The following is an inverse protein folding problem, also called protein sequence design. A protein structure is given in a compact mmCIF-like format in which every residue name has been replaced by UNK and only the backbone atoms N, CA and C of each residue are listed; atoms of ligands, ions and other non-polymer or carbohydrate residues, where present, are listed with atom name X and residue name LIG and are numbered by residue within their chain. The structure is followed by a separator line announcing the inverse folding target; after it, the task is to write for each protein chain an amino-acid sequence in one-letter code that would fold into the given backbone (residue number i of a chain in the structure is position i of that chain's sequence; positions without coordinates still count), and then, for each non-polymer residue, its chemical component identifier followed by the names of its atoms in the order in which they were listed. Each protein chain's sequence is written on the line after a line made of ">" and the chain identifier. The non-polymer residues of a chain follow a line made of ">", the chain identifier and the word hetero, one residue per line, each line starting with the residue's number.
data_IF_249302505773
#
_entry.id   IF_249302505773
#
_cell.length_a   1.000
_cell.length_b   1.000
_cell.length_c   1.000
_cell.angle_alpha   90.00
_cell.angle_beta   90.00
_cell.angle_gamma   90.00
#
_symmetry.space_group_name_H-M   'P 1'
#
loop_
_entity.id
_entity.type
_entity.pdbx_description
1 polymer ?
#
# COMPACT_ATOMS: atom_id res chain seq x y z
N UNK A 1 -41.00 -55.72 27.10
CA UNK A 1 -40.60 -55.48 25.80
C UNK A 1 -41.65 -54.96 25.02
N UNK A 2 -41.54 -53.70 24.70
CA UNK A 2 -42.36 -52.86 23.80
C UNK A 2 -40.97 -52.22 23.00
N UNK A 3 -40.81 -52.48 22.22
CA UNK A 3 -39.93 -51.84 20.69
C UNK A 3 -40.86 -49.84 20.66
N UNK A 4 -40.12 -48.93 20.84
CA UNK A 4 -40.09 -48.00 19.91
C UNK A 4 -39.71 -47.75 18.49
N UNK A 5 -39.87 -47.54 17.70
CA UNK A 5 -39.28 -47.07 16.29
C UNK A 5 -39.19 -45.49 16.38
N UNK A 6 -37.70 -45.17 15.90
CA UNK A 6 -37.70 -43.80 15.75
C UNK A 6 -38.48 -42.90 14.30
N UNK A 7 -38.65 -42.20 14.66
CA UNK A 7 -39.54 -41.16 14.09
C UNK A 7 -38.75 -40.24 12.83
N UNK A 8 -39.26 -40.46 12.02
CA UNK A 8 -38.00 -39.70 10.45
C UNK A 8 -38.91 -38.52 10.59
N UNK A 9 -37.78 -37.08 9.97
CA UNK A 9 -38.31 -36.27 9.90
C UNK A 9 -38.13 -36.07 8.27
N UNK A 10 -39.99 -35.37 8.25
CA UNK A 10 -40.24 -34.70 6.74
C UNK A 10 -39.40 -33.96 6.15
N UNK A 11 -38.61 -34.16 5.02
CA UNK A 11 -38.52 -32.66 4.50
C UNK A 11 -39.53 -31.63 4.43
N UNK A 12 -39.06 -30.71 3.93
CA UNK A 12 -39.76 -29.46 3.71
C UNK A 12 -40.39 -29.30 2.30
N UNK A 13 -41.17 -29.24 1.67
CA UNK A 13 -41.68 -28.67 0.03
C UNK A 13 -41.61 -27.64 -0.11
N UNK A 14 -40.50 -27.44 -1.24
CA UNK A 14 -40.18 -25.99 -1.80
C UNK A 14 -41.42 -25.55 -2.70
N UNK A 15 -42.13 -24.51 -2.00
CA UNK A 15 -43.13 -23.85 -3.10
C UNK A 15 -42.71 -23.04 -3.84
N UNK A 16 -42.28 -23.20 -5.12
CA UNK A 16 -41.83 -22.11 -6.25
C UNK A 16 -43.14 -21.04 -6.39
N UNK A 17 -42.92 -19.91 -6.01
CA UNK A 17 -43.50 -18.77 -6.54
C UNK A 17 -43.06 -18.20 -7.55
N UNK A 18 -43.77 -18.68 -8.80
CA UNK A 18 -43.57 -18.09 -10.14
C UNK A 18 -44.17 -16.52 -9.85
N UNK A 19 -43.90 -15.38 -9.82
CA UNK A 19 -44.24 -14.05 -10.10
C UNK A 19 -44.06 -13.71 -11.23
N UNK A 20 -45.07 -14.18 -12.23
CA UNK A 20 -45.17 -13.01 -13.40
C UNK A 20 -45.02 -11.83 -13.64
N UNK A 21 -44.05 -10.92 -13.61
CA UNK A 21 -44.21 -9.26 -14.42
C UNK A 21 -44.78 -8.94 -15.69
N UNK A 22 -45.70 -8.97 -15.61
CA UNK A 22 -46.63 -8.48 -16.94
C UNK A 22 -45.86 -6.56 -17.15
N UNK A 23 -44.95 -6.78 -18.03
CA UNK A 23 -44.48 -5.37 -18.32
C UNK A 23 -45.65 -5.30 -19.66
N UNK A 24 -46.49 -4.48 -19.59
CA UNK A 24 -47.10 -2.70 -20.19
C UNK A 24 -46.07 -2.21 -20.69
N UNK A 25 -46.08 -2.75 -22.32
CA UNK A 25 -45.62 -1.26 -23.00
C UNK A 25 -46.83 -0.36 -23.31
N UNK A 26 -46.48 0.90 -22.92
CA UNK A 26 -46.94 2.39 -23.38
C UNK A 26 -46.27 2.84 -23.97
N UNK A 27 -46.79 2.85 -25.78
CA UNK A 27 -46.06 3.24 -26.35
C UNK A 27 -46.61 4.79 -27.05
N UNK A 28 -46.18 5.94 -26.47
CA UNK A 28 -46.01 7.22 -26.78
C UNK A 28 -45.47 7.61 -28.20
N UNK A 29 -46.02 7.60 -28.99
CA UNK A 29 -46.11 8.59 -30.38
C UNK A 29 -45.80 9.59 -30.10
N UNK A 30 -44.52 10.38 -29.90
CA UNK A 30 -44.14 11.65 -30.58
C UNK A 30 -43.74 11.76 -31.76
N UNK A 31 -43.85 12.99 -32.21
CA UNK A 31 -43.37 13.80 -34.34
C UNK A 31 -42.24 13.57 -34.03
N UNK A 32 -41.55 12.94 -35.13
CA UNK A 32 -40.25 13.05 -35.65
C UNK A 32 -40.02 14.13 -35.76
N UNK A 33 -39.52 15.56 -35.32
CA UNK A 33 -38.91 16.69 -35.89
C UNK A 33 -37.84 16.45 -36.47
N UNK A 34 -37.38 16.35 -37.40
CA UNK A 34 -36.05 16.50 -38.25
C UNK A 34 -35.47 17.71 -37.57
N UNK A 35 -34.52 17.48 -36.68
CA UNK A 35 -33.31 18.03 -36.25
C UNK A 35 -32.27 17.13 -37.30
N UNK A 36 -31.59 18.71 -37.88
CA UNK A 36 -30.54 18.21 -39.38
C UNK A 36 -29.13 17.55 -38.27
N UNK A 37 -28.86 16.52 -38.67
CA UNK A 37 -27.87 16.15 -38.24
C UNK A 37 -26.60 16.37 -38.34
N UNK A 38 -25.67 16.98 -37.11
CA UNK A 38 -24.83 17.75 -37.39
C UNK A 38 -23.73 16.86 -37.74
N UNK A 39 -22.89 16.62 -38.35
CA UNK A 39 -21.85 15.87 -38.67
C UNK A 39 -20.82 16.30 -37.58
N UNK A 40 -20.43 14.76 -37.15
CA UNK A 40 -19.32 14.72 -36.21
C UNK A 40 -18.07 14.68 -36.62
N UNK A 41 -17.56 15.86 -36.18
CA UNK A 41 -16.06 16.19 -37.19
C UNK A 41 -15.22 14.71 -36.36
N UNK A 42 -15.04 14.08 -37.23
CA UNK A 42 -13.48 13.03 -36.70
C UNK A 42 -12.35 13.80 -36.01
N UNK A 43 -12.10 13.50 -34.70
CA UNK A 43 -10.52 13.75 -34.29
C UNK A 43 -10.35 15.14 -33.71
N UNK A 44 -11.85 14.86 -32.45
CA UNK A 44 -11.03 15.15 -31.17
C UNK A 44 -11.59 14.05 -29.91
N UNK A 45 -10.07 13.49 -30.01
CA UNK A 45 -9.83 12.50 -29.17
C UNK A 45 -9.55 13.39 -27.86
N UNK A 46 -11.00 13.63 -26.57
CA UNK A 46 -11.41 13.78 -25.48
C UNK A 46 -10.73 13.05 -24.90
N UNK A 47 -9.07 13.51 -24.71
CA UNK A 47 -8.09 13.13 -23.32
C UNK A 47 -8.63 13.79 -22.36
N UNK A 48 -9.35 12.88 -21.64
CA UNK A 48 -9.59 13.63 -20.20
C UNK A 48 -8.88 13.14 -19.41
N UNK A 49 -7.86 14.54 -19.86
CA UNK A 49 -7.08 15.28 -18.84
C UNK A 49 -7.80 15.67 -17.60
N UNK A 50 -7.89 14.78 -16.87
CA UNK A 50 -8.43 15.59 -15.32
C UNK A 50 -6.79 16.16 -14.82
N UNK A 51 -7.24 17.27 -15.15
CA UNK A 51 -6.64 18.29 -15.03
C UNK A 51 -6.67 19.52 -13.36
N UNK A 52 -7.13 18.38 -12.53
CA UNK A 52 -7.43 19.04 -11.50
C UNK A 52 -5.78 19.15 -10.83
N UNK A 53 -5.35 20.36 -9.88
CA UNK A 53 -4.03 20.09 -9.68
C UNK A 53 -3.86 19.59 -8.14
N UNK A 54 -2.67 18.48 -8.30
CA UNK A 54 -2.26 18.01 -6.79
C UNK A 54 -2.76 18.46 -5.62
N UNK A 55 -3.23 18.77 -4.71
CA UNK A 55 -3.15 18.88 -3.41
C UNK A 55 -1.42 19.95 -3.42
N UNK A 56 -1.45 20.75 -2.94
CA UNK A 56 0.14 21.22 -2.87
C UNK A 56 0.22 20.75 -1.22
N UNK A 57 1.51 20.29 -1.25
CA UNK A 57 2.17 19.55 -0.03
C UNK A 57 2.93 21.09 0.54
N UNK A 58 1.96 21.18 2.10
CA UNK A 58 2.64 22.14 2.78
C UNK A 58 4.14 22.74 2.71
N UNK A 59 5.58 23.88 2.72
CA UNK A 59 6.11 24.15 2.68
C UNK A 59 6.88 23.60 3.76
N UNK A 60 6.38 23.94 4.97
CA UNK A 60 7.01 22.84 6.20
C UNK A 60 7.49 21.48 5.89
N UNK A 61 6.34 20.59 5.60
CA UNK A 61 6.64 19.30 5.53
C UNK A 61 7.54 18.98 4.03
N UNK A 62 8.14 20.25 3.23
CA UNK A 62 8.57 19.62 2.20
C UNK A 62 9.69 20.06 2.81
N UNK A 63 10.59 20.78 3.64
CA UNK A 63 11.41 21.56 4.38
C UNK A 63 11.82 20.01 5.04
N UNK A 64 10.88 19.37 5.87
CA UNK A 64 11.57 18.75 6.73
C UNK A 64 11.69 17.04 6.18
N UNK A 65 10.97 17.14 5.04
CA UNK A 65 11.52 15.73 4.46
C UNK A 65 12.83 16.05 3.55
N UNK A 66 13.47 17.08 3.36
CA UNK A 66 14.55 17.64 2.65
C UNK A 66 15.72 17.13 3.95
N UNK A 67 15.41 17.27 5.46
CA UNK A 67 16.14 17.13 6.42
C UNK A 67 16.52 15.69 6.41
N UNK A 68 18.40 15.79 6.09
CA UNK A 68 19.05 14.69 6.25
C UNK A 68 19.35 14.27 8.02
N UNK A 69 19.59 12.94 8.27
CA UNK A 69 19.36 12.97 9.71
C UNK A 69 18.12 12.57 10.36
N UNK A 70 18.09 12.78 11.50
CA UNK A 70 17.38 13.01 12.52
C UNK A 70 16.71 14.33 12.90
N UNK A 71 15.50 14.27 12.13
CA UNK A 71 14.67 16.01 12.52
C UNK A 71 14.40 16.00 13.88
N UNK A 72 14.44 17.56 14.35
CA UNK A 72 13.78 17.63 15.28
C UNK A 72 11.93 17.46 15.58
N UNK A 73 11.97 16.84 16.51
CA UNK A 73 10.28 16.89 16.56
C UNK A 73 9.52 17.87 16.24
N UNK A 74 8.34 17.56 15.81
CA UNK A 74 7.53 18.26 15.33
C UNK A 74 7.12 19.10 16.26
N UNK A 75 6.53 20.87 15.84
CA UNK A 75 6.21 21.63 16.71
C UNK A 75 4.39 21.63 16.46
N UNK A 76 3.83 22.50 17.48
CA UNK A 76 2.51 21.89 17.21
C UNK A 76 1.70 22.37 15.78
N UNK A 77 2.42 23.82 15.34
CA UNK A 77 1.93 24.31 13.78
C UNK A 77 2.26 23.76 13.04
N UNK A 78 3.56 22.59 12.89
CA UNK A 78 3.67 21.07 12.13
C UNK A 78 2.66 20.54 12.00
N UNK A 79 2.47 20.14 13.02
CA UNK A 79 1.44 18.95 13.50
C UNK A 79 -0.29 19.09 12.92
N UNK A 80 -0.34 20.79 13.02
CA UNK A 80 -1.36 21.38 12.68
C UNK A 80 -1.47 21.18 11.00
N UNK A 81 -0.39 21.91 10.47
CA UNK A 81 -0.19 21.78 9.39
C UNK A 81 -0.58 20.26 8.35
N UNK A 82 0.17 19.19 8.91
CA UNK A 82 0.32 18.27 8.41
C UNK A 82 -1.32 17.47 8.85
N UNK A 83 -2.06 17.79 9.69
CA UNK A 83 -3.20 16.83 9.99
C UNK A 83 -4.38 17.67 8.96
N UNK A 84 -3.94 19.06 8.75
CA UNK A 84 -5.33 19.66 7.68
C UNK A 84 -4.52 19.23 6.11
N UNK A 85 -3.35 19.16 5.97
CA UNK A 85 -3.20 18.13 4.69
C UNK A 85 -3.82 17.14 4.70
N UNK A 86 -3.38 16.15 5.33
CA UNK A 86 -3.95 14.27 5.36
C UNK A 86 -5.62 14.73 5.24
N UNK A 87 -6.15 15.05 6.15
CA UNK A 87 -7.40 15.62 5.77
C UNK A 87 -7.86 15.95 4.15
N UNK A 88 -7.05 16.93 3.64
CA UNK A 88 -7.31 17.35 2.08
C UNK A 88 -6.97 16.20 1.31
N UNK A 89 -5.92 15.55 1.52
CA UNK A 89 -5.63 13.97 1.27
C UNK A 89 -6.53 13.37 0.62
N UNK A 90 -7.02 12.84 1.95
CA UNK A 90 -8.42 11.70 1.90
C UNK A 90 -9.34 12.24 1.32
N UNK A 91 -10.10 13.47 1.29
CA UNK A 91 -11.09 14.18 0.05
C UNK A 91 -10.69 13.93 -1.06
N UNK A 92 -9.37 14.06 -1.66
CA UNK A 92 -9.04 14.48 -3.01
C UNK A 92 -8.22 13.73 -3.73
N UNK A 93 -6.78 12.77 -2.77
CA UNK A 93 -6.15 11.85 -3.85
C UNK A 93 -6.21 11.03 -2.60
N UNK A 94 -6.91 9.88 -2.08
CA UNK A 94 -6.89 8.94 -0.85
C UNK A 94 -5.49 8.27 -1.23
N UNK A 95 -4.82 8.14 -2.07
CA UNK A 95 -4.33 7.17 -2.16
C UNK A 95 -2.98 7.54 -2.61
N UNK A 96 -2.67 8.51 -2.80
CA UNK A 96 -1.65 9.67 -2.62
C UNK A 96 -0.77 9.65 -4.01
N UNK A 97 -1.69 9.48 -5.54
CA UNK A 97 -1.39 9.08 -6.49
C UNK A 97 -0.70 10.60 -6.67
N UNK A 98 -0.57 11.57 -6.78
CA UNK A 98 0.20 12.74 -7.01
C UNK A 98 1.47 12.59 -5.84
N UNK A 99 2.09 12.12 -5.28
CA UNK A 99 3.17 12.32 -4.25
C UNK A 99 4.70 12.46 -5.41
N UNK A 100 4.24 11.23 -6.22
CA UNK A 100 5.73 11.02 -6.95
C UNK A 100 5.26 10.99 -8.49
N UNK A 101 3.98 11.64 -8.63
CA UNK A 101 3.62 11.72 -10.62
C UNK A 101 4.84 12.39 -10.75
N UNK A 102 5.01 14.02 -10.22
CA UNK A 102 6.29 14.86 -11.29
C UNK A 102 7.82 13.89 -11.23
N UNK A 103 7.89 13.15 -10.06
CA UNK A 103 9.83 12.41 -10.07
C UNK A 103 8.85 11.09 -11.30
N UNK A 104 8.22 10.58 -10.98
CA UNK A 104 7.80 9.39 -12.20
C UNK A 104 7.69 9.78 -13.36
N UNK A 105 7.50 11.10 -14.12
CA UNK A 105 7.63 11.29 -15.10
C UNK A 105 8.94 11.58 -15.56
N UNK A 106 9.45 12.63 -14.51
CA UNK A 106 11.36 12.71 -14.58
C UNK A 106 11.86 11.31 -14.73
N UNK A 107 11.56 10.47 -14.53
CA UNK A 107 12.56 8.47 -14.46
C UNK A 107 11.70 7.96 -15.63
N UNK A 108 10.65 8.48 -16.31
CA UNK A 108 10.21 7.86 -17.79
C UNK A 108 11.17 8.20 -18.72
N UNK A 109 11.74 7.18 -19.76
CA UNK A 109 12.53 7.52 -20.23
C UNK A 109 14.02 7.36 -20.06
N UNK A 110 14.36 7.77 -18.47
CA UNK A 110 15.54 6.98 -18.22
C UNK A 110 16.02 5.71 -18.01
N UNK A 111 17.10 4.81 -17.52
CA UNK A 111 17.32 3.72 -17.66
C UNK A 111 16.38 3.18 -16.70
N UNK A 112 16.22 1.87 -17.02
CA UNK A 112 15.20 1.03 -16.07
C UNK A 112 15.66 0.90 -14.37
N UNK A 113 15.02 1.50 -13.41
CA UNK A 113 15.31 1.10 -11.92
C UNK A 113 16.18 -0.04 -11.05
N UNK A 114 16.69 -0.25 -10.66
CA UNK A 114 17.62 -1.32 -10.57
C UNK A 114 16.39 -2.19 -9.37
N UNK A 115 15.75 -1.64 -8.57
CA UNK A 115 14.94 -1.79 -7.03
C UNK A 115 13.80 -0.32 -6.79
N UNK A 116 12.98 -1.07 -6.71
CA UNK A 116 11.82 0.36 -6.33
C UNK A 116 11.27 -0.12 -4.92
N UNK A 117 11.41 0.78 -4.01
CA UNK A 117 11.12 0.57 -2.43
C UNK A 117 9.52 1.06 -2.37
N UNK A 118 8.47 0.24 -2.68
CA UNK A 118 7.33 0.61 -1.98
C UNK A 118 6.78 0.57 -0.67
N UNK A 119 6.36 1.57 0.04
CA UNK A 119 5.95 1.51 1.38
C UNK A 119 5.29 2.11 2.33
N UNK A 120 5.66 2.49 3.10
CA UNK A 120 4.88 3.45 4.35
C UNK A 120 5.59 4.86 4.55
N UNK A 121 5.92 5.23 5.82
CA UNK A 121 6.53 6.24 6.64
C UNK A 121 8.26 5.91 6.86
N UNK A 122 7.84 4.42 7.32
CA UNK A 122 9.17 3.53 7.55
C UNK A 122 10.22 3.54 6.35
N UNK A 123 9.73 3.38 4.72
CA UNK A 123 10.16 3.29 3.39
C UNK A 123 10.36 4.79 3.04
N UNK A 124 9.87 6.00 3.40
CA UNK A 124 10.01 7.44 3.14
C UNK A 124 11.11 8.25 3.95
N UNK A 125 11.28 6.98 5.54
CA UNK A 125 11.92 7.68 6.28
C UNK A 125 13.37 7.26 6.04
N UNK A 126 13.93 6.33 5.23
CA UNK A 126 14.91 5.60 4.74
C UNK A 126 16.11 6.64 3.94
N UNK A 127 15.57 6.73 2.59
CA UNK A 127 16.04 7.77 1.96
C UNK A 127 16.93 9.37 2.69
N UNK A 128 15.98 9.67 3.76
CA UNK A 128 16.93 10.71 4.29
C UNK A 128 17.76 10.42 5.29
N UNK A 129 17.78 9.09 6.01
CA UNK A 129 18.33 9.04 7.08
C UNK A 129 19.63 8.09 6.86
N UNK A 130 19.65 7.16 4.87
CA UNK A 130 20.49 6.61 4.56
C UNK A 130 20.77 7.06 3.21
N UNK A 131 21.36 8.16 2.80
CA UNK A 131 21.33 8.17 1.11
C UNK A 131 21.53 7.76 0.37
N UNK A 132 22.33 7.09 1.25
CA UNK A 132 23.99 6.07 0.80
C UNK A 132 23.36 5.00 -0.24
N UNK A 133 22.60 4.44 0.38
CA UNK A 133 21.70 3.17 -0.22
C UNK A 133 20.88 3.40 -1.45
N UNK A 134 20.49 5.47 -1.34
CA UNK A 134 19.50 5.48 -2.65
C UNK A 134 20.37 5.72 -3.66
N UNK A 135 21.05 5.27 -4.09
CA UNK A 135 22.13 5.67 -5.47
C UNK A 135 21.85 4.27 -6.54
N UNK A 136 22.32 4.89 -8.03
CA UNK A 136 22.24 3.71 -8.79
C UNK A 136 20.79 2.77 -9.10
N UNK A 137 20.17 3.52 -9.00
CA UNK A 137 18.65 3.05 -9.53
C UNK A 137 17.78 2.63 -8.53
N UNK A 138 17.87 2.97 -7.51
CA UNK A 138 17.65 2.30 -6.19
C UNK A 138 16.45 3.69 -6.11
N UNK A 139 15.14 3.52 -5.75
CA UNK A 139 14.44 4.34 -6.11
C UNK A 139 13.50 4.50 -4.99
N UNK A 140 12.75 5.55 -3.82
CA UNK A 140 12.04 5.30 -2.73
C UNK A 140 10.65 5.49 -3.15
N UNK A 141 9.64 4.83 -3.00
CA UNK A 141 7.97 5.64 -3.10
C UNK A 141 7.05 5.06 -1.83
N UNK A 142 7.93 4.85 -0.95
CA UNK A 142 7.13 5.48 0.78
C UNK A 142 6.55 6.49 0.70
N UNK A 143 5.14 6.39 1.65
CA UNK A 143 4.46 7.14 1.81
C UNK A 143 4.20 7.26 3.18
N UNK A 144 4.10 8.27 3.86
CA UNK A 144 4.00 8.11 5.57
C UNK A 144 2.30 7.98 6.18
N UNK A 145 1.81 7.13 6.99
CA UNK A 145 1.07 6.80 7.06
C UNK A 145 0.29 5.57 6.21
N UNK A 146 0.52 5.37 5.12
CA UNK A 146 -0.04 4.93 4.14
C UNK A 146 -0.76 3.47 4.61
N UNK A 147 -1.53 2.50 4.08
CA UNK A 147 -1.69 1.35 4.38
C UNK A 147 -1.80 0.55 3.17
N UNK A 148 -1.80 -0.95 3.35
CA UNK A 148 -1.30 -2.08 2.12
C UNK A 148 -2.66 -1.32 0.68
N UNK A 149 -4.32 -1.38 1.16
CA UNK A 149 -4.69 -1.08 -0.15
C UNK A 149 -4.53 0.33 -0.47
N UNK A 150 -3.75 1.36 0.02
CA UNK A 150 -3.47 2.77 -0.82
C UNK A 150 -2.54 2.23 -1.56
N UNK A 151 -1.38 1.88 -1.22
CA UNK A 151 -0.07 1.39 -2.02
C UNK A 151 -0.78 0.60 -2.88
N UNK A 152 -1.47 -0.43 -3.09
CA UNK A 152 -1.82 -1.37 -4.21
C UNK A 152 -2.47 -0.54 -5.17
N UNK A 153 -3.09 0.97 -4.90
CA UNK A 153 -3.87 1.57 -5.63
C UNK A 153 -3.12 2.36 -6.62
N UNK A 154 -1.67 2.63 -5.93
CA UNK A 154 -0.26 3.43 -6.90
C UNK A 154 0.85 2.59 -7.02
N UNK A 155 -0.04 1.25 -7.28
CA UNK A 155 1.22 0.20 -7.85
C UNK A 155 1.79 0.38 -9.31
N UNK A 156 0.36 0.57 -9.77
CA UNK A 156 0.86 0.70 -11.35
C UNK A 156 1.26 2.02 -11.80
N UNK A 157 1.01 3.19 -10.91
CA UNK A 157 2.08 3.91 -10.97
C UNK A 157 3.41 4.43 -11.00
N UNK A 158 3.70 3.79 -9.64
CA UNK A 158 4.81 4.08 -8.93
C UNK A 158 5.37 3.06 -8.93
N UNK A 159 5.42 1.82 -9.30
CA UNK A 159 6.11 0.40 -9.57
C UNK A 159 6.12 -0.22 -10.50
N UNK A 160 5.06 -0.44 -11.62
CA UNK A 160 4.89 -1.30 -13.21
C UNK A 160 4.89 0.22 -13.99
N UNK A 161 4.73 1.07 -14.00
CA UNK A 161 4.90 1.74 -14.94
C UNK A 161 6.73 2.39 -15.12
N UNK A 162 6.91 2.46 -14.00
CA UNK A 162 8.79 2.76 -14.00
C UNK A 162 9.57 1.15 -13.97
N UNK A 163 8.71 0.23 -14.40
CA UNK A 163 9.68 -0.99 -15.27
C UNK A 163 10.44 -1.30 -14.06
N UNK A 164 10.98 -1.59 -12.81
CA UNK A 164 12.21 -1.78 -12.17
C UNK A 164 12.78 -3.63 -12.68
N UNK A 165 13.85 -3.94 -12.01
CA UNK A 165 13.96 -5.01 -11.73
C UNK A 165 13.03 -6.41 -10.49
N UNK A 166 13.01 -4.92 -9.42
CA UNK A 166 13.01 -5.57 -8.53
C UNK A 166 12.13 -4.60 -7.41
N UNK A 167 10.68 -5.47 -6.94
CA UNK A 167 10.49 -4.14 -6.04
C UNK A 167 10.13 -5.01 -4.98
N UNK A 168 10.82 -3.78 -3.62
CA UNK A 168 10.75 -4.48 -2.62
C UNK A 168 9.59 -3.85 -1.94
N UNK A 169 8.46 -4.80 -1.21
CA UNK A 169 7.57 -4.13 -0.23
C UNK A 169 7.26 -4.28 0.66
N UNK A 170 7.24 -3.03 1.55
CA UNK A 170 6.60 -3.27 3.00
C UNK A 170 5.81 -2.65 3.25
N UNK A 171 4.63 -3.33 3.95
CA UNK A 171 3.78 -2.71 4.44
C UNK A 171 3.25 -3.56 5.74
N UNK A 172 2.08 -3.32 6.24
CA UNK A 172 1.28 -3.53 7.62
C UNK A 172 1.33 -3.15 8.88
N UNK A 173 2.38 -2.27 8.79
CA UNK A 173 2.60 -1.19 10.06
C UNK A 173 1.13 -0.74 10.46
N UNK A 174 0.88 0.73 9.25
CA UNK A 174 -0.38 1.11 9.69
C UNK A 174 -1.88 0.72 9.33
N UNK A 175 -2.03 -0.69 8.27
CA UNK A 175 -2.76 -1.45 8.75
C UNK A 175 -3.13 -1.75 9.81
N UNK A 176 -2.05 -2.32 10.62
CA UNK A 176 -2.49 -3.04 12.37
C UNK A 176 -2.49 -1.31 13.11
N UNK A 177 -1.98 -0.40 13.02
CA UNK A 177 -2.53 0.52 13.20
C UNK A 177 -3.92 1.33 12.99
N UNK A 178 -4.53 0.80 11.88
CA UNK A 178 -6.24 1.10 11.74
C UNK A 178 -6.44 2.38 10.75
N UNK A 179 -5.45 3.38 10.14
CA UNK A 179 -4.84 4.50 9.47
C UNK A 179 -5.95 4.63 8.76
N UNK A 180 -7.03 3.87 7.95
CA UNK A 180 -7.69 3.79 7.34
C UNK A 180 -9.12 3.24 7.22
N UNK A 181 -9.47 2.78 8.63
CA UNK A 181 -9.90 2.09 9.40
C UNK A 181 -9.33 0.81 9.89
N UNK A 182 -10.08 -0.52 10.33
CA UNK A 182 -10.14 -1.36 10.76
C UNK A 182 -9.86 -2.42 9.50
N UNK A 183 -8.44 -3.12 9.48
CA UNK A 183 -7.92 -3.89 8.39
C UNK A 183 -8.40 -5.24 8.76
N UNK A 184 -8.91 -6.31 8.34
CA UNK A 184 -8.63 -7.74 8.49
C UNK A 184 -7.56 -8.41 8.28
N UNK A 185 -6.90 -9.63 8.77
CA UNK A 185 -5.83 -10.56 8.38
C UNK A 185 -6.16 -10.40 6.23
N UNK A 186 -7.23 -11.29 6.39
CA UNK A 186 -7.11 -11.43 4.84
C UNK A 186 -7.58 -10.41 4.44
N UNK A 187 -7.89 -9.25 4.43
CA UNK A 187 -7.80 -7.93 3.26
C UNK A 187 -6.29 -7.85 3.67
N UNK A 188 -5.21 -7.58 4.34
CA UNK A 188 -4.09 -7.22 4.11
C UNK A 188 -3.24 -8.28 3.18
N UNK A 189 -3.78 -9.93 3.54
CA UNK A 189 -3.36 -10.76 2.64
C UNK A 189 -3.58 -10.53 1.31
N UNK A 190 -4.49 -10.23 0.79
CA UNK A 190 -5.30 -9.92 -0.54
C UNK A 190 -4.49 -8.87 -1.14
N UNK A 191 -4.30 -7.55 -0.42
CA UNK A 191 -3.87 -6.38 -0.85
C UNK A 191 -2.05 -7.34 -1.43
N UNK A 192 -1.59 -7.71 -0.07
CA UNK A 192 -0.09 -8.18 -0.70
C UNK A 192 -0.20 -8.94 -1.81
N UNK A 193 -1.09 -10.07 -1.85
CA UNK A 193 -0.70 -11.10 -2.72
C UNK A 193 -1.12 -10.18 -4.09
N UNK A 194 -2.00 -9.48 -4.61
CA UNK A 194 -2.78 -8.42 -5.41
C UNK A 194 -1.11 -7.93 -5.93
N UNK A 195 -0.07 -7.07 -4.89
CA UNK A 195 0.63 -6.09 -5.24
C UNK A 195 2.05 -7.56 -6.02
N UNK A 196 2.16 -8.52 -5.29
CA UNK A 196 3.18 -9.40 -5.70
C UNK A 196 2.38 -10.17 -7.01
N UNK A 197 1.55 -10.04 -7.50
CA UNK A 197 0.50 -10.54 -8.28
C UNK A 197 0.76 -9.79 -10.01
N UNK A 198 0.84 -8.92 -9.55
CA UNK A 198 0.95 -7.48 -10.57
C UNK A 198 2.47 -7.00 -10.77
N UNK A 199 3.27 -7.41 -10.24
CA UNK A 199 4.77 -7.44 -10.51
C UNK A 199 5.30 -8.78 -10.74
N UNK A 200 4.60 -9.70 -10.36
CA UNK A 200 5.22 -10.71 -11.39
C UNK A 200 4.78 -11.06 -12.75
N UNK A 201 2.78 -10.49 -13.15
CA UNK A 201 2.62 -10.38 -14.44
C UNK A 201 3.44 -9.31 -15.12
N UNK A 202 4.00 -8.38 -14.92
CA UNK A 202 4.61 -7.55 -15.93
C UNK A 202 6.64 -7.86 -15.46
N UNK A 203 6.70 -9.34 -15.25
CA UNK A 203 8.62 -9.48 -15.26
C UNK A 203 8.67 -9.20 -14.16
N UNK A 204 8.77 -8.25 -13.02
CA UNK A 204 8.96 -7.46 -11.85
C UNK A 204 9.50 -8.74 -10.72
N UNK A 205 10.85 -8.98 -10.32
CA UNK A 205 11.09 -9.88 -8.85
C UNK A 205 10.66 -9.47 -7.56
N UNK A 206 10.15 -9.70 -6.99
CA UNK A 206 10.01 -9.18 -5.59
C UNK A 206 10.93 -9.85 -4.14
N UNK A 207 10.79 -8.90 -3.69
CA UNK A 207 11.58 -9.09 -1.75
C UNK A 207 9.94 -8.43 -1.08
N UNK A 208 9.95 -9.39 -0.63
CA UNK A 208 8.77 -9.11 0.22
C UNK A 208 9.22 -9.04 1.81
N UNK A 209 9.31 -8.04 2.18
CA UNK A 209 9.62 -7.59 4.01
C UNK A 209 8.92 -8.02 4.96
N UNK A 210 9.71 -7.95 5.85
CA UNK A 210 8.94 -8.37 7.21
C UNK A 210 8.33 -6.87 8.10
N UNK A 211 7.41 -6.85 8.49
CA UNK A 211 6.76 -5.54 9.36
C UNK A 211 7.83 -5.78 10.22
N UNK A 212 8.59 -4.18 10.68
CA UNK A 212 9.30 -3.98 11.56
C UNK A 212 8.50 -3.57 12.80
N UNK A 213 9.26 -4.44 14.11
CA UNK A 213 8.52 -4.05 15.69
C UNK A 213 8.27 -2.65 16.09
N UNK A 214 6.77 -3.02 16.32
CA UNK A 214 6.34 -2.16 17.22
C UNK A 214 5.65 -2.50 18.86
N UNK A 215 6.01 -1.88 19.25
CA UNK A 215 4.84 -2.01 21.04
C UNK A 215 3.81 -1.28 21.24
N UNK A 216 3.92 0.04 20.56
CA UNK A 216 2.70 0.79 20.80
C UNK A 216 2.80 1.76 19.62
N UNK A 217 1.57 2.43 19.13
CA UNK A 217 1.61 3.45 18.25
C UNK A 217 1.28 4.94 18.90
N UNK A 218 1.82 6.12 18.55
CA UNK A 218 1.45 7.13 19.70
C UNK A 218 0.36 7.61 19.48
N UNK A 219 -0.41 7.76 18.11
CA UNK A 219 -2.05 8.12 17.62
C UNK A 219 -3.12 7.27 18.29
N UNK A 220 -2.17 5.73 18.72
CA UNK A 220 -3.62 4.88 18.77
C UNK A 220 -2.84 4.26 20.19
N UNK A 221 -2.83 4.96 21.41
CA UNK A 221 -2.10 4.18 22.08
C UNK A 221 -3.09 2.73 23.08
N UNK A 222 -4.45 2.48 22.85
CA UNK A 222 -4.93 1.74 22.91
C UNK A 222 -4.75 -0.12 21.97
N UNK A 223 -3.96 0.50 20.95
CA UNK A 223 -3.81 -0.53 19.95
C UNK A 223 -2.29 -1.37 20.62
N UNK A 224 -1.94 -2.99 20.32
CA UNK A 224 -1.05 -3.72 21.13
C UNK A 224 -0.32 -4.45 19.80
N UNK A 225 0.46 -3.52 18.95
CA UNK A 225 0.53 -4.08 17.72
C UNK A 225 1.65 -5.43 17.47
N UNK A 226 2.51 -5.60 18.68
CA UNK A 226 3.60 -7.43 18.66
C UNK A 226 2.95 -8.02 18.31
N UNK A 227 1.92 -8.57 18.74
CA UNK A 227 1.44 -9.81 18.52
C UNK A 227 1.08 -10.39 16.91
N UNK A 228 0.24 -8.88 16.36
CA UNK A 228 -0.53 -9.31 15.12
C UNK A 228 0.84 -8.78 14.35
N UNK A 229 2.01 -8.19 14.54
CA UNK A 229 2.81 -7.63 13.70
C UNK A 229 4.04 -9.18 13.72
N UNK A 230 4.15 -10.03 14.70
CA UNK A 230 4.36 -11.68 14.81
C UNK A 230 3.95 -12.47 13.47
N UNK A 231 2.72 -12.33 13.61
CA UNK A 231 1.53 -13.33 13.01
C UNK A 231 1.41 -12.90 11.52
N UNK A 232 1.47 -11.66 11.49
CA UNK A 232 1.36 -11.32 9.79
C UNK A 232 3.20 -11.14 9.13
N UNK A 233 3.91 -11.31 10.22
CA UNK A 233 5.65 -11.88 9.47
C UNK A 233 5.66 -13.40 9.19
N UNK A 234 4.83 -13.96 10.16
CA UNK A 234 4.72 -15.26 9.84
C UNK A 234 4.40 -15.55 8.69
N UNK A 235 2.92 -15.26 8.32
CA UNK A 235 2.31 -15.84 7.18
C UNK A 235 3.01 -14.96 6.04
N UNK A 236 3.58 -13.69 5.71
CA UNK A 236 4.70 -13.50 4.85
C UNK A 236 6.00 -13.77 4.70
N UNK A 237 6.50 -14.41 5.30
CA UNK A 237 7.40 -15.50 5.25
C UNK A 237 7.12 -16.82 4.38
N UNK A 238 5.64 -17.08 5.04
CA UNK A 238 4.87 -18.75 4.87
C UNK A 238 4.26 -18.29 3.36
N UNK A 239 4.00 -17.17 3.05
CA UNK A 239 3.36 -16.95 1.50
C UNK A 239 4.87 -16.46 0.90
N UNK A 240 5.67 -15.93 1.08
CA UNK A 240 6.70 -15.69 0.48
C UNK A 240 7.67 -17.35 -0.28
N UNK A 241 7.61 -18.10 0.89
CA UNK A 241 8.55 -19.43 0.65
C UNK A 241 7.75 -20.51 -0.59
N UNK A 242 6.26 -20.29 -0.34
CA UNK A 242 5.31 -21.09 -1.23
C UNK A 242 5.52 -20.46 -2.64
N UNK A 243 5.65 -19.10 -2.68
CA UNK A 243 5.27 -18.76 -4.05
C UNK A 243 7.33 -18.74 -4.80
N UNK A 244 8.14 -18.93 -3.87
CA UNK A 244 9.35 -18.52 -4.35
C UNK A 244 9.42 -17.16 -4.58
N UNK A 245 9.32 -16.10 -3.33
CA UNK A 245 10.19 -15.12 -3.50
C UNK A 245 11.37 -14.94 -2.41
N UNK A 246 12.03 -13.47 -2.57
CA UNK A 246 12.97 -13.60 -1.37
C UNK A 246 12.03 -12.61 -0.32
N UNK A 247 12.56 -13.48 0.79
CA UNK A 247 12.17 -12.49 2.04
C UNK A 247 12.67 -12.56 2.70
N UNK A 248 12.84 -10.98 3.51
CA UNK A 248 13.54 -10.09 3.95
C UNK A 248 13.20 -10.14 5.20
N UNK A 249 13.65 -9.98 6.43
CA UNK A 249 13.56 -10.38 7.58
C UNK A 249 14.25 -8.89 8.17
N UNK A 250 13.10 -8.13 8.40
CA UNK A 250 14.49 -6.71 9.57
C UNK A 250 13.79 -7.14 11.16
N UNK A 251 12.86 -8.03 10.73
CA UNK A 251 12.25 -8.12 12.78
C UNK A 251 12.86 -8.38 13.90
N UNK A 252 14.27 -9.17 13.60
CA UNK A 252 14.61 -10.03 14.50
C UNK A 252 15.95 -8.77 14.95
N UNK A 253 16.67 -8.03 13.79
CA UNK A 253 17.43 -7.25 14.27
C UNK A 253 17.31 -5.77 14.53
N UNK A 254 15.59 -5.61 14.93
CA UNK A 254 15.26 -4.85 14.94
C UNK A 254 14.17 -4.61 16.18
N UNK A 255 14.29 -5.81 16.70
CA UNK A 255 13.26 -6.01 18.31
C UNK A 255 13.90 -5.99 19.43
N UNK A 256 13.12 -5.44 20.27
CA UNK A 256 13.43 -5.76 21.87
C UNK A 256 12.78 -7.21 22.44
N UNK A 257 12.79 -7.41 23.44
CA UNK A 257 12.89 -9.08 23.70
C UNK A 257 10.58 -8.79 24.28
N UNK A 258 10.24 -7.94 24.02
CA UNK A 258 8.86 -7.47 24.16
C UNK A 258 8.25 -7.91 22.87
N UNK A 259 8.59 -7.76 21.66
CA UNK A 259 8.52 -6.71 20.43
C UNK A 259 8.77 -6.02 19.85
N UNK A 260 9.00 -5.13 20.81
CA UNK A 260 8.93 -3.47 20.40
C UNK A 260 10.41 -2.91 19.63
N UNK A 261 9.66 -2.23 18.75
CA UNK A 261 11.20 -1.19 18.51
C UNK A 261 12.38 -0.49 19.60
N UNK A 262 13.98 -1.29 19.13
CA UNK A 262 14.82 -0.94 20.28
C UNK A 262 14.80 0.26 20.49
N UNK A 263 15.17 0.85 21.80
CA UNK A 263 15.42 2.42 21.94
C UNK A 263 16.19 2.86 21.17
N UNK A 264 17.06 2.00 21.49
CA UNK A 264 18.23 2.78 20.44
C UNK A 264 18.29 2.91 18.91
N UNK A 265 17.49 2.05 18.47
CA UNK A 265 17.52 1.78 17.03
C UNK A 265 16.27 2.91 16.49
N UNK A 266 15.29 3.24 17.24
CA UNK A 266 13.69 4.08 17.02
C UNK A 266 13.51 4.74 18.07
N UNK A 267 13.91 5.78 18.42
CA UNK A 267 13.16 6.26 20.17
C UNK A 267 11.62 6.58 19.90
N UNK A 268 11.00 6.76 18.92
CA UNK A 268 9.65 6.57 18.84
C UNK A 268 8.68 5.36 18.82
N UNK A 269 9.63 4.41 18.76
CA UNK A 269 9.41 3.12 18.69
C UNK A 269 8.33 2.39 17.63
N UNK A 270 8.59 3.07 16.77
CA UNK A 270 7.67 2.67 15.41
C UNK A 270 8.94 3.17 14.20
N UNK A 271 9.59 3.96 14.23
CA UNK A 271 10.21 4.50 13.12
C UNK A 271 11.88 4.45 13.14
N UNK A 272 12.54 3.14 12.51
CA UNK A 272 13.89 3.32 12.46
C UNK A 272 14.94 4.15 12.44
N UNK A 273 15.69 4.96 13.42
CA UNK A 273 16.55 6.13 13.27
C UNK A 273 17.81 5.64 12.30
N UNK A 274 18.61 6.67 12.02
CA UNK A 274 20.02 6.23 11.29
C UNK A 274 20.42 4.66 11.36
N UNK A 275 20.54 4.29 13.06
CA UNK A 275 21.25 3.27 13.03
C UNK A 275 20.45 2.25 13.14
N UNK A 276 19.36 2.45 12.82
CA UNK A 276 17.80 0.92 13.29
C UNK A 276 18.18 0.78 11.04
N UNK A 277 17.84 1.96 10.23
CA UNK A 277 18.47 1.33 9.55
C UNK A 277 19.80 1.24 8.97
N UNK A 278 21.10 1.37 9.55
CA UNK A 278 22.24 0.92 9.35
C UNK A 278 22.05 -0.68 9.46
N UNK A 279 21.19 -1.33 10.81
CA UNK A 279 21.13 -2.51 10.86
C UNK A 279 19.86 -3.15 9.86
N UNK A 280 18.84 -2.95 8.98
CA UNK A 280 18.08 -3.42 7.86
C UNK A 280 19.15 -3.44 7.00
N UNK A 281 19.84 -2.28 6.25
CA UNK A 281 20.74 -2.14 4.95
C UNK A 281 21.61 -3.48 4.40
N UNK A 282 22.34 -4.56 5.36
CA UNK A 282 22.98 -5.47 4.87
C UNK A 282 21.86 -6.76 4.51
N UNK A 283 20.93 -6.39 5.15
CA UNK A 283 19.76 -7.63 5.02
C UNK A 283 19.13 -6.99 3.75
N UNK A 284 18.74 -5.69 3.63
CA UNK A 284 17.90 -5.37 1.97
C UNK A 284 19.09 -5.78 0.86
N UNK A 285 20.36 -5.57 1.08
CA UNK A 285 21.34 -5.78 -0.36
C UNK A 285 21.38 -7.08 -0.36
N UNK A 286 21.66 -7.72 0.51
CA UNK A 286 22.30 -9.18 0.62
C UNK A 286 20.70 -10.02 -0.08
N UNK A 287 19.57 -9.37 -0.26
CA UNK A 287 17.82 -9.62 -0.27
C UNK A 287 17.19 -9.30 -1.60
N UNK A 288 17.84 -7.81 -1.92
CA UNK A 288 18.25 -7.33 -3.46
C UNK A 288 19.00 -8.67 -4.27
N UNK A 289 20.30 -8.50 -3.87
CA UNK A 289 21.47 -8.99 -4.70
C UNK A 289 21.09 -10.63 -5.10
N UNK A 290 20.21 -11.27 -3.96
CA UNK A 290 19.28 -12.58 -4.15
C UNK A 290 18.66 -12.68 -5.61
N UNK A 291 17.66 -11.45 -5.21
CA UNK A 291 16.43 -11.23 -6.40
C UNK A 291 17.00 -10.76 -7.37
N UNK A 292 18.44 -10.40 -7.89
CA UNK A 292 18.77 -10.07 -9.06
C UNK A 292 19.18 -11.84 -9.72
N UNK A 293 19.49 -12.47 -8.70
CA UNK A 293 19.78 -13.75 -9.44
C UNK A 293 18.91 -14.60 -9.31
N UNK A 294 18.10 -14.33 -9.64
CA UNK A 294 16.49 -15.52 -9.40
C UNK A 294 16.47 -15.71 -11.02
N UNK A 295 15.91 -16.35 -11.97
CA UNK A 295 15.76 -16.50 -13.20
C UNK A 295 14.38 -15.97 -13.85
#
# INVERSE_FOLDING_TARGET
>A
MTSIDPIRPEAPQRRSLIVSVAMSALCCLLPLGAAGAREATPGAERTLTVSEPCPATPQALIDRRALSGEPPPPSAEDLAAYNHYVKILQANDWAYLCRYRDENRALAGASRPRVVLIGDSITENWKPRDPSLFVEGVVDRGVGGQTSPQMLLRFQQDVIALHPRVVHIMAGTNDIAGNTGPTRDEQFQDNVKAMVELARAHGIKVVLASIPPAKAFYARPEVRPAERIRAWNGWLRTYAHERGLVFVDYYPVLADAEGGLKAELGPDGVHPSRAGYERMDPLFQAALAHAERQP
#
